data_IF_066895625960
#
_entry.id   IF_066895625960
#
_cell.length_a   1.000
_cell.length_b   1.000
_cell.length_c   1.000
_cell.angle_alpha   90.00
_cell.angle_beta   90.00
_cell.angle_gamma   90.00
#
_symmetry.space_group_name_H-M   'P 1'
#
loop_
_entity.id
_entity.type
_entity.pdbx_description
1 polymer ?
#
# COMPACT_ATOMS: atom_id res chain seq x y z
N UNK A 1 13.89 15.68 4.31
CA UNK A 1 12.46 16.27 4.27
C UNK A 1 11.52 14.92 4.93
N UNK A 2 11.44 14.54 6.28
CA UNK A 2 9.95 14.48 7.31
C UNK A 2 9.03 15.06 6.32
N UNK A 3 7.93 14.36 5.70
CA UNK A 3 6.84 14.71 5.45
C UNK A 3 6.39 14.71 7.28
N UNK A 4 5.44 16.03 7.48
CA UNK A 4 5.33 15.92 8.96
C UNK A 4 3.78 15.76 8.49
N UNK A 5 3.41 14.35 8.70
CA UNK A 5 2.58 13.42 8.98
C UNK A 5 2.99 12.62 10.20
N UNK A 6 2.46 12.46 10.92
CA UNK A 6 1.91 12.32 12.51
C UNK A 6 2.49 10.22 12.14
N UNK A 7 2.76 10.19 13.13
CA UNK A 7 3.36 8.47 13.28
C UNK A 7 1.90 7.80 13.14
N UNK A 8 2.62 7.20 11.70
CA UNK A 8 1.17 6.04 11.20
C UNK A 8 0.29 5.44 12.51
N UNK A 9 -0.63 5.59 12.30
CA UNK A 9 -1.86 4.67 13.34
C UNK A 9 -1.53 2.88 13.65
N UNK A 10 -1.52 2.82 14.59
CA UNK A 10 -1.25 1.22 15.14
C UNK A 10 -2.04 0.83 13.83
N UNK A 11 -1.85 -0.18 13.27
CA UNK A 11 -2.85 -1.72 12.52
C UNK A 11 -3.62 -1.81 13.26
N UNK A 12 -5.11 -2.03 12.77
CA UNK A 12 -6.23 -2.17 13.57
C UNK A 12 -5.69 -3.24 13.57
N UNK A 13 -7.07 -3.97 14.39
CA UNK A 13 -7.19 -5.37 14.53
C UNK A 13 -8.12 -6.24 13.96
N UNK A 14 -8.60 -5.70 13.43
CA UNK A 14 -9.27 -6.60 11.85
C UNK A 14 -8.28 -6.46 10.63
N UNK A 15 -6.98 -5.57 10.63
CA UNK A 15 -6.14 -5.78 9.76
C UNK A 15 -5.38 -6.79 9.82
N UNK A 16 -5.06 -6.94 11.35
CA UNK A 16 -3.88 -8.13 12.22
C UNK A 16 -4.79 -9.39 11.81
N UNK A 17 -6.22 -9.42 12.01
CA UNK A 17 -7.10 -10.91 12.29
C UNK A 17 -7.22 -11.10 10.83
N UNK A 18 -7.39 -10.29 9.77
CA UNK A 18 -7.21 -10.92 8.25
C UNK A 18 -6.35 -11.00 7.60
N UNK A 19 -4.87 -10.30 8.23
CA UNK A 19 -3.77 -10.74 7.93
C UNK A 19 -2.94 -12.26 8.07
N UNK A 20 -3.27 -12.56 9.59
CA UNK A 20 -3.34 -13.89 10.11
C UNK A 20 -4.36 -15.17 9.39
N UNK A 21 -5.13 -14.75 9.33
CA UNK A 21 -6.28 -15.84 8.42
C UNK A 21 -5.61 -15.98 6.72
N UNK A 22 -4.59 -15.19 6.89
CA UNK A 22 -3.88 -15.42 5.58
C UNK A 22 -2.67 -15.77 5.42
N UNK A 23 -2.24 -16.66 6.80
CA UNK A 23 -1.24 -16.75 7.02
C UNK A 23 -0.17 -15.94 7.21
N UNK A 24 -0.24 -14.85 7.07
CA UNK A 24 0.50 -13.31 6.95
C UNK A 24 1.42 -13.25 8.64
N UNK A 25 2.52 -13.19 8.43
CA UNK A 25 3.55 -12.80 9.56
C UNK A 25 4.51 -11.44 8.85
N UNK A 26 5.31 -11.26 9.86
CA UNK A 26 6.23 -10.16 9.49
C UNK A 26 5.72 -8.92 9.09
N UNK A 27 4.85 -8.43 9.97
CA UNK A 27 4.21 -7.26 9.55
C UNK A 27 5.60 -5.85 9.41
N UNK A 28 5.43 -5.23 8.58
CA UNK A 28 6.00 -3.90 8.66
C UNK A 28 5.48 -3.27 7.82
N UNK A 29 5.51 -1.65 7.86
CA UNK A 29 5.24 -1.06 7.60
C UNK A 29 6.17 -0.37 6.32
N UNK A 30 5.85 -0.13 5.29
CA UNK A 30 6.66 0.43 3.68
C UNK A 30 6.41 1.76 3.57
N UNK A 31 5.22 2.24 3.49
CA UNK A 31 4.81 3.88 3.46
C UNK A 31 4.00 4.73 3.81
N UNK A 32 3.77 5.28 4.22
CA UNK A 32 2.83 6.40 4.88
C UNK A 32 2.72 7.67 3.91
N UNK A 33 1.91 8.02 3.21
CA UNK A 33 1.85 8.85 1.91
C UNK A 33 0.18 9.57 2.01
N UNK A 34 0.01 10.83 1.39
CA UNK A 34 -1.19 11.22 0.99
C UNK A 34 -1.64 10.64 -0.72
N UNK A 35 -2.51 9.94 -0.77
CA UNK A 35 -3.10 9.77 -1.97
C UNK A 35 -2.78 11.08 -3.06
N UNK A 36 -2.07 11.24 -3.98
CA UNK A 36 -2.08 12.18 -5.10
C UNK A 36 -3.43 11.59 -6.06
N UNK A 37 -3.52 12.83 -7.18
CA UNK A 37 -4.84 12.72 -8.27
C UNK A 37 -4.50 11.83 -8.27
N UNK A 38 -2.78 11.24 -8.81
CA UNK A 38 -2.97 10.39 -9.97
C UNK A 38 -2.78 8.96 -9.21
N UNK A 39 -2.78 8.66 -8.49
CA UNK A 39 -3.04 7.74 -7.55
C UNK A 39 -4.35 7.36 -7.43
N UNK A 40 -5.30 8.22 -7.52
CA UNK A 40 -6.88 7.87 -7.95
C UNK A 40 -7.19 7.93 -9.35
N UNK A 41 -6.92 8.16 -9.86
CA UNK A 41 -6.95 8.46 -11.75
C UNK A 41 -7.02 6.57 -12.00
N UNK A 42 -8.22 6.21 -12.21
CA UNK A 42 -8.65 4.63 -13.04
C UNK A 42 -7.92 4.57 -13.95
N UNK A 43 -7.88 5.83 -14.89
CA UNK A 43 -7.25 5.80 -15.80
C UNK A 43 -5.84 4.90 -16.05
N UNK A 44 -4.96 5.68 -15.30
CA UNK A 44 -3.67 5.56 -14.30
C UNK A 44 -3.14 4.24 -13.84
N UNK A 45 -4.65 3.67 -12.92
CA UNK A 45 -4.35 2.16 -12.54
C UNK A 45 -2.71 2.13 -11.94
N UNK A 46 -1.95 2.49 -11.03
CA UNK A 46 -1.48 2.50 -10.80
C UNK A 46 -1.43 3.29 -8.83
N UNK A 47 -0.83 2.95 -8.05
CA UNK A 47 -0.42 3.44 -6.60
C UNK A 47 1.47 3.07 -6.53
N UNK A 48 1.51 4.51 -6.67
CA UNK A 48 2.84 4.82 -6.22
C UNK A 48 3.54 4.78 -5.48
N UNK A 49 5.03 4.00 -4.71
CA UNK A 49 5.72 4.15 -3.84
C UNK A 49 6.94 4.57 -4.26
N UNK A 50 7.27 6.01 -3.88
CA UNK A 50 8.55 6.37 -3.95
C UNK A 50 9.63 5.87 -3.45
N UNK A 51 11.01 5.11 -3.50
CA UNK A 51 11.99 4.32 -3.34
C UNK A 51 12.34 5.17 -1.80
N UNK A 52 12.51 6.77 -1.92
CA UNK A 52 13.16 7.63 -0.96
C UNK A 52 12.16 8.03 0.12
N UNK A 53 10.79 7.61 0.02
CA UNK A 53 9.92 7.07 1.46
C UNK A 53 9.55 5.84 1.96
N UNK A 54 10.60 4.93 1.06
CA UNK A 54 10.33 3.41 1.82
C UNK A 54 10.96 3.31 2.86
N UNK A 55 9.98 3.37 4.40
CA UNK A 55 10.64 3.12 5.27
C UNK A 55 11.14 1.50 6.17
N UNK A 56 10.63 0.81 5.30
CA UNK A 56 11.24 -0.32 6.00
C UNK A 56 11.51 -1.12 4.48
N UNK A 57 12.82 -2.44 4.61
CA UNK A 57 13.33 -2.88 3.69
C UNK A 57 12.05 -4.19 3.68
N UNK A 58 11.35 -4.63 2.39
CA UNK A 58 9.85 -5.80 2.47
C UNK A 58 10.53 -6.60 1.54
N UNK A 59 11.17 -6.70 0.61
CA UNK A 59 11.77 -7.68 -0.83
C UNK A 59 12.71 -8.33 -0.23
N UNK A 60 12.59 -9.66 -0.59
CA UNK A 60 14.03 -10.28 -0.21
C UNK A 60 14.38 -10.44 -1.40
N UNK A 61 15.85 -11.09 -1.72
CA UNK A 61 16.67 -11.69 -2.77
C UNK A 61 16.25 -11.61 -4.01
N UNK A 62 15.12 -12.58 -4.17
CA UNK A 62 14.99 -12.59 -5.62
C UNK A 62 13.48 -11.77 -6.04
N UNK A 63 12.95 -11.50 -5.07
CA UNK A 63 12.25 -10.43 -5.18
C UNK A 63 12.95 -9.05 -5.74
N UNK A 64 13.74 -8.68 -5.20
CA UNK A 64 14.49 -7.72 -5.90
C UNK A 64 15.23 -7.75 -6.90
N UNK A 65 16.04 -9.13 -7.09
CA UNK A 65 16.52 -9.32 -8.53
C UNK A 65 15.32 -9.18 -9.54
N UNK A 66 14.03 -9.69 -9.32
CA UNK A 66 13.11 -9.69 -10.72
C UNK A 66 12.81 -8.40 -10.87
N UNK A 67 12.14 -7.60 -9.81
CA UNK A 67 11.82 -6.51 -9.80
C UNK A 67 12.86 -5.29 -10.61
N UNK A 68 14.26 -5.21 -10.20
CA UNK A 68 15.27 -4.61 -11.48
C UNK A 68 15.51 -5.33 -12.43
N UNK A 69 15.35 -6.67 -12.75
CA UNK A 69 15.24 -7.04 -13.94
C UNK A 69 14.15 -6.85 -15.04
N UNK A 70 12.88 -5.43 -14.24
CA UNK A 70 11.90 -5.26 -14.56
C UNK A 70 10.57 -6.05 -14.82
N UNK A 71 10.72 -7.13 -14.28
CA UNK A 71 9.85 -8.27 -14.18
C UNK A 71 8.65 -7.55 -13.20
N UNK A 72 7.71 -8.32 -13.25
CA UNK A 72 6.66 -8.13 -12.25
C UNK A 72 6.24 -8.95 -11.17
N UNK A 73 5.56 -8.89 -9.96
CA UNK A 73 5.67 -9.48 -9.03
C UNK A 73 4.10 -9.86 -8.73
N UNK A 74 3.17 -10.83 -8.95
CA UNK A 74 1.99 -10.87 -8.46
C UNK A 74 1.58 -11.22 -6.83
N UNK A 75 1.25 -10.21 -6.01
CA UNK A 75 0.92 -10.13 -4.39
C UNK A 75 -0.32 -9.91 -3.93
N UNK A 76 -0.24 -10.50 -3.09
CA UNK A 76 -1.96 -10.08 -2.24
C UNK A 76 -2.25 -8.90 -1.95
N UNK A 77 -3.14 -8.16 -1.76
CA UNK A 77 -3.29 -7.25 -1.38
C UNK A 77 -4.64 -7.00 -0.62
N UNK A 78 -4.10 -6.36 0.96
CA UNK A 78 -5.71 -6.41 1.67
C UNK A 78 -6.40 -4.73 1.58
N UNK A 79 -7.42 -4.77 1.15
CA UNK A 79 -7.72 -3.58 0.76
C UNK A 79 -7.97 -2.67 1.87
N UNK A 80 -8.75 -1.34 2.10
CA UNK A 80 -8.87 -0.82 3.16
C UNK A 80 -10.76 -0.72 3.91
N UNK A 81 -11.11 -1.81 2.90
CA UNK A 81 -12.33 -2.36 3.12
C UNK A 81 -12.41 -3.93 3.78
N UNK A 82 -11.09 -4.48 3.65
CA UNK A 82 -10.60 -5.46 4.00
C UNK A 82 -10.83 -6.90 3.10
N UNK A 83 -11.15 -6.45 1.98
CA UNK A 83 -11.55 -7.78 0.78
C UNK A 83 -10.08 -7.84 0.22
N UNK A 84 -9.73 -9.09 -0.18
CA UNK A 84 -8.55 -9.48 -0.47
C UNK A 84 -8.32 -9.53 -1.70
N UNK A 85 -7.24 -9.34 -2.78
CA UNK A 85 -7.55 -8.41 -4.10
C UNK A 85 -5.81 -9.17 -4.23
N UNK A 86 -6.01 -9.46 -5.61
CA UNK A 86 -4.33 -9.95 -6.04
C UNK A 86 -4.18 -8.80 -7.19
N UNK A 87 -3.31 -7.95 -6.82
CA UNK A 87 -1.98 -7.10 -7.74
C UNK A 87 -0.55 -6.77 -8.01
N UNK A 88 0.04 -6.48 -8.93
CA UNK A 88 0.92 -6.89 -9.54
C UNK A 88 2.02 -5.87 -9.15
N UNK A 89 2.99 -6.05 -8.17
CA UNK A 89 4.21 -4.85 -7.78
C UNK A 89 5.04 -4.94 -8.68
N UNK A 90 5.65 -3.67 -9.84
CA UNK A 90 6.74 -3.19 -10.47
C UNK A 90 7.39 -2.45 -9.91
N UNK A 91 8.94 -2.60 -10.35
CA UNK A 91 9.51 -0.89 -9.98
C UNK A 91 10.13 -0.26 -11.49
N UNK A 92 9.70 0.84 -10.93
CA UNK A 92 9.75 2.36 -11.96
C UNK A 92 10.84 3.20 -12.10
N UNK A 93 11.55 3.35 -13.18
CA UNK A 93 12.11 4.89 -13.00
C UNK A 93 11.16 6.07 -13.12
N UNK A 94 10.52 7.13 -12.55
CA UNK A 94 9.84 8.23 -12.95
C UNK A 94 10.91 9.23 -12.68
N UNK A 95 10.91 9.84 -13.73
CA UNK A 95 12.23 10.74 -14.03
C UNK A 95 13.22 10.10 -13.45
N UNK A 96 13.88 11.26 -12.85
CA UNK A 96 15.27 10.97 -12.04
C UNK A 96 15.41 10.19 -11.07
N UNK A 97 14.01 9.59 -9.80
CA UNK A 97 13.48 8.77 -8.87
C UNK A 97 13.11 7.22 -9.21
N UNK A 98 13.51 6.27 -8.59
CA UNK A 98 12.84 5.40 -8.76
C UNK A 98 11.68 4.89 -7.75
N UNK A 99 10.75 4.17 -8.31
CA UNK A 99 9.22 3.92 -7.67
C UNK A 99 8.98 2.55 -7.69
N UNK A 100 8.65 2.16 -7.00
CA UNK A 100 7.81 0.66 -6.89
C UNK A 100 6.04 1.22 -7.57
N UNK A 101 5.77 0.27 -8.34
CA UNK A 101 4.43 0.47 -8.91
C UNK A 101 3.24 -0.64 -8.26
N UNK A 102 2.54 -0.47 -7.79
CA UNK A 102 1.61 -1.07 -7.48
C UNK A 102 0.30 -1.11 -8.48
N UNK A 103 -0.14 -1.74 -9.40
CA UNK A 103 -1.07 -1.78 -10.33
C UNK A 103 -1.50 -3.31 -10.78
N UNK A 104 -2.14 -3.40 -12.03
CA UNK A 104 -3.25 -4.56 -12.19
C UNK A 104 -4.90 -4.26 -11.90
N UNK A 105 -5.03 -4.97 -10.85
CA UNK A 105 -6.58 -4.82 -10.99
C UNK A 105 -6.43 -3.32 -9.29
N UNK A 106 -5.49 -2.69 -9.08
CA UNK A 106 -5.55 -1.28 -8.35
C UNK A 106 -7.30 -0.63 -8.99
N UNK A 107 -7.50 -0.74 -10.10
CA UNK A 107 -8.72 0.17 -10.08
C UNK A 107 -9.67 -0.53 -9.92
N UNK A 108 -9.95 -2.07 -9.81
CA UNK A 108 -10.71 -2.41 -8.62
C UNK A 108 -10.60 -2.59 -7.75
N UNK A 109 -9.55 -2.00 -6.34
CA UNK A 109 -9.59 -1.80 -5.32
C UNK A 109 -9.96 -0.28 -4.86
N UNK A 110 -9.47 0.76 -6.55
CA UNK A 110 -9.75 2.07 -5.87
C UNK A 110 -11.68 2.35 -6.00
N UNK A 111 -12.29 1.29 -6.67
CA UNK A 111 -13.96 1.31 -7.44
C UNK A 111 -14.47 0.57 -5.82
N UNK A 112 -13.71 -0.73 -5.26
CA UNK A 112 -14.43 -0.99 -3.74
C UNK A 112 -14.03 -0.20 -2.53
N UNK A 113 -13.23 0.59 -2.82
CA UNK A 113 -13.18 1.28 -1.46
C UNK A 113 -13.22 2.53 -1.88
N UNK A 114 -14.08 3.58 -2.40
CA UNK A 114 -14.73 4.63 -3.47
C UNK A 114 -14.86 5.76 -2.46
N UNK A 115 -15.70 5.19 -1.33
CA UNK A 115 -15.58 5.93 0.13
C UNK A 115 -14.68 5.99 0.81
N UNK A 116 -13.35 4.96 1.08
CA UNK A 116 -12.47 5.37 1.97
C UNK A 116 -11.13 6.22 1.04
N UNK A 117 -11.23 5.85 -0.19
CA UNK A 117 -9.95 6.61 -0.57
C UNK A 117 -10.26 7.64 -1.53
N UNK A 118 -10.44 8.83 -1.23
CA UNK A 118 -10.71 10.25 -1.19
C UNK A 118 -9.40 11.15 -1.85
N UNK A 119 -9.23 12.04 -2.37
CA UNK A 119 -8.32 13.28 -2.75
C UNK A 119 -7.68 13.61 -1.25
N UNK A 120 -6.34 13.72 -0.65
CA UNK A 120 -5.74 14.10 0.06
C UNK A 120 -6.23 13.11 1.45
N UNK A 121 -6.11 11.89 1.33
CA UNK A 121 -6.80 10.96 2.46
C UNK A 121 -5.24 10.22 2.36
N UNK A 122 -4.92 10.60 3.64
CA UNK A 122 -3.73 9.29 4.17
C UNK A 122 -3.24 7.47 4.26
N UNK A 123 -2.74 7.11 3.33
CA UNK A 123 -2.60 5.92 3.12
C UNK A 123 -1.73 5.25 3.96
N UNK A 124 -1.34 4.18 4.91
CA UNK A 124 -0.11 3.92 4.92
C UNK A 124 -0.36 2.15 4.13
N UNK A 125 1.03 1.95 3.61
CA UNK A 125 0.44 0.48 3.32
C UNK A 125 1.77 0.13 4.04
N UNK A 126 1.18 -1.40 4.03
CA UNK A 126 2.13 -2.52 4.96
C UNK A 126 2.35 -3.45 4.30
N UNK A 127 3.63 -4.41 4.59
CA UNK A 127 3.98 -5.07 3.74
C UNK A 127 3.94 -6.84 4.86
N UNK A 128 3.76 -7.77 4.46
CA UNK A 128 3.60 -9.05 4.91
C UNK A 128 4.06 -10.31 4.50
N UNK A 129 4.32 -11.60 5.31
CA UNK A 129 4.41 -12.85 4.30
C UNK A 129 3.50 -13.67 5.01
N UNK A 130 3.48 -14.00 3.29
CA UNK A 130 2.19 -15.25 3.90
C UNK A 130 3.05 -16.14 3.55
N UNK A 131 2.86 -17.54 4.44
CA UNK A 131 3.15 -18.71 4.51
C UNK A 131 2.86 -19.60 3.48
N UNK A 132 3.21 -20.72 3.28
CA UNK A 132 4.34 -21.50 3.85
C UNK A 132 5.30 -20.87 3.07
N UNK A 133 5.35 -20.03 1.84
CA UNK A 133 6.45 -20.00 0.73
C UNK A 133 7.19 -18.17 1.26
N UNK A 134 6.44 -17.65 2.38
CA UNK A 134 7.10 -16.24 2.14
C UNK A 134 6.23 -15.27 1.65
N UNK A 135 5.45 -15.50 0.67
CA UNK A 135 5.08 -15.13 -0.35
C UNK A 135 4.67 -13.80 0.34
N UNK A 136 5.31 -12.51 -0.84
CA UNK A 136 4.89 -10.90 -0.26
C UNK A 136 3.54 -10.53 -0.61
N UNK A 137 2.87 -9.93 0.88
CA UNK A 137 1.77 -9.56 0.85
C UNK A 137 1.43 -7.87 1.33
N UNK A 138 0.44 -7.36 1.17
CA UNK A 138 0.55 -5.70 1.24
C UNK A 138 -0.95 -5.61 1.73
N UNK A 139 -1.19 -4.34 2.83
CA UNK A 139 -2.23 -4.13 3.07
C UNK A 139 -2.14 -3.24 3.41
N UNK A 140 -3.37 -2.20 3.08
CA UNK A 140 -3.73 -0.39 2.60
C UNK A 140 -4.11 -0.31 3.93
N UNK A 141 -4.09 1.02 4.54
CA UNK A 141 -4.82 1.28 5.34
C UNK A 141 -4.98 2.58 5.52
N UNK A 142 -6.28 3.55 5.24
CA UNK A 142 -6.52 4.11 5.48
C UNK A 142 -6.69 5.40 6.92
N UNK A 143 -5.40 5.97 7.08
CA UNK A 143 -5.28 6.52 8.41
C UNK A 143 -6.91 8.23 8.76
N UNK A 144 -7.34 7.83 10.00
CA UNK A 144 -8.37 8.30 9.99
C UNK A 144 -8.35 9.47 9.16
N UNK A 145 -9.32 10.71 8.70
CA UNK A 145 -9.58 11.87 8.24
C UNK A 145 -9.48 12.90 9.57
N UNK A 146 -8.68 13.85 9.54
CA UNK A 146 -8.87 15.02 10.46
C UNK A 146 -9.97 15.86 9.68
N UNK A 147 -11.21 15.63 10.08
CA UNK A 147 -12.48 16.16 9.53
C UNK A 147 -13.56 15.51 10.20
N UNK A 148 -13.47 14.79 11.09
CA UNK A 148 -14.72 15.30 12.53
C UNK A 148 -14.14 15.36 14.05
N UNK A 149 -14.23 17.03 13.91
CA UNK A 149 -13.93 17.49 15.02
C UNK A 149 -13.77 19.30 15.52
N UNK A 150 -14.85 20.05 14.36
CA UNK A 150 -15.56 20.77 15.16
C UNK A 150 -16.37 21.54 14.38
N UNK A 151 -18.10 21.07 15.12
CA UNK A 151 -19.35 21.89 15.29
C UNK A 151 -19.16 22.02 16.69
N UNK A 152 -18.66 23.09 16.95
CA UNK A 152 -19.49 24.02 17.85
C UNK A 152 -20.91 24.75 17.99
N UNK A 153 -21.32 24.42 18.65
CA UNK A 153 -22.59 25.05 18.90
C UNK A 153 -22.44 26.22 19.67
#
# INVERSE_FOLDING_TARGET
MEMGLEPPPDMSQAFKDCIQDLGGSDIKIVIQKFLQVIDMMSQQNRLSMSLKQIRSTFLNEDEERMLNAKRQLTVTFVEPCLSVSMVNLTKWSIGSSLSFIINGDYCNVLKNNRNSLKPNAVVSIWSFRVQPNLQLGFASIKSIDEEEGHIIN
#
